data_IF_745581417751
#
_entry.id   IF_745581417751
#
_cell.length_a   1.000
_cell.length_b   1.000
_cell.length_c   1.000
_cell.angle_alpha   90.00
_cell.angle_beta   90.00
_cell.angle_gamma   90.00
#
_symmetry.space_group_name_H-M   'P 1'
#
loop_
_entity.id
_entity.type
_entity.pdbx_description
1 polymer ?
#
# COMPACT_ATOMS: atom_id res chain seq x y z
N UNK A 1 4.12 -21.46 0.75
CA UNK A 1 5.23 -20.54 0.75
C UNK A 1 4.05 -18.94 0.71
N UNK A 2 4.22 -18.16 2.01
CA UNK A 2 3.58 -16.91 2.08
C UNK A 2 5.06 -15.97 1.46
N UNK A 3 3.83 -14.86 0.27
CA UNK A 3 4.91 -13.62 0.06
C UNK A 3 4.54 -13.18 1.15
N UNK A 4 5.63 -11.94 1.16
CA UNK A 4 5.94 -10.50 2.39
C UNK A 4 5.17 -9.58 1.61
N UNK A 5 4.90 -8.34 2.71
CA UNK A 5 4.18 -7.23 2.34
C UNK A 5 5.83 -6.01 2.49
N UNK A 6 5.50 -5.06 1.72
CA UNK A 6 7.14 -3.85 2.12
C UNK A 6 6.09 -3.14 2.58
N UNK A 7 6.35 -2.34 3.36
CA UNK A 7 5.64 -1.12 4.03
C UNK A 7 6.80 -0.11 3.63
N UNK A 8 6.35 1.06 3.12
CA UNK A 8 7.27 2.13 2.31
C UNK A 8 6.45 3.29 3.65
N UNK A 9 6.77 3.30 5.05
CA UNK A 9 6.10 4.24 5.81
C UNK A 9 6.80 4.71 7.00
N UNK A 10 7.11 5.99 7.23
CA UNK A 10 7.62 6.32 8.19
C UNK A 10 7.37 6.45 9.47
N UNK A 11 6.04 6.64 9.50
CA UNK A 11 5.32 7.29 10.92
C UNK A 11 5.55 5.91 11.71
N UNK A 12 6.12 6.09 12.81
CA UNK A 12 6.61 4.80 13.55
C UNK A 12 5.35 4.36 14.39
N UNK A 13 4.00 5.25 14.59
CA UNK A 13 3.04 4.17 15.45
C UNK A 13 2.19 4.03 14.26
N UNK A 14 2.29 4.23 12.95
CA UNK A 14 1.99 3.07 11.86
C UNK A 14 2.54 2.00 11.72
N UNK A 15 3.83 2.06 12.12
CA UNK A 15 4.75 1.28 11.46
C UNK A 15 4.09 0.18 12.79
N UNK A 16 4.21 0.61 13.90
CA UNK A 16 3.64 -0.21 14.77
C UNK A 16 2.37 -1.30 14.73
N UNK A 17 1.23 -0.49 14.27
CA UNK A 17 0.47 -0.89 13.79
C UNK A 17 0.30 -1.97 12.73
N UNK A 18 1.09 -2.03 11.75
CA UNK A 18 1.06 -2.49 10.52
C UNK A 18 1.66 -3.86 11.49
N UNK A 19 2.67 -3.63 11.97
CA UNK A 19 3.89 -5.08 11.87
C UNK A 19 2.83 -5.91 13.30
N UNK A 20 1.99 -4.81 14.17
CA UNK A 20 1.39 -6.06 14.94
C UNK A 20 -0.04 -6.62 14.34
N UNK A 21 -0.67 -5.87 13.59
CA UNK A 21 -1.15 -6.73 12.41
C UNK A 21 -1.16 -7.64 11.45
N UNK A 22 0.18 -7.56 11.08
CA UNK A 22 0.70 -8.42 10.28
C UNK A 22 0.74 -9.97 11.19
N UNK A 23 1.39 -9.80 12.35
CA UNK A 23 1.65 -11.12 13.04
C UNK A 23 0.64 -11.47 13.21
N UNK A 24 -0.80 -10.89 13.91
CA UNK A 24 -1.79 -11.29 13.84
C UNK A 24 -2.65 -12.55 12.77
N UNK A 25 -2.15 -11.58 11.53
CA UNK A 25 -3.08 -12.07 10.49
C UNK A 25 -1.68 -13.31 9.81
N UNK A 26 -0.85 -13.69 9.97
CA UNK A 26 0.56 -14.24 9.24
C UNK A 26 1.04 -13.90 8.46
N UNK A 27 1.09 -12.63 8.23
CA UNK A 27 1.86 -11.80 7.04
C UNK A 27 3.11 -11.39 7.61
N UNK A 28 4.27 -11.80 6.89
CA UNK A 28 5.44 -11.16 7.02
C UNK A 28 5.42 -9.84 6.67
N UNK A 29 6.07 -8.91 7.30
CA UNK A 29 6.16 -7.24 6.55
C UNK A 29 7.87 -6.74 7.13
N UNK A 30 8.31 -6.14 5.50
CA UNK A 30 9.46 -5.76 5.60
C UNK A 30 9.07 -4.20 5.48
N UNK A 31 10.11 -3.16 6.15
CA UNK A 31 9.62 -1.92 6.42
C UNK A 31 10.73 -0.69 5.37
N UNK A 32 10.72 -0.32 4.72
CA UNK A 32 11.66 0.57 3.96
C UNK A 32 11.26 2.03 4.13
N UNK A 33 11.92 2.82 4.38
CA UNK A 33 12.20 4.77 4.34
C UNK A 33 12.82 5.05 3.00
N UNK A 34 13.49 4.45 2.34
CA UNK A 34 14.32 4.62 1.09
C UNK A 34 14.39 4.02 0.15
N UNK A 35 14.30 4.80 -0.96
CA UNK A 35 14.68 3.71 -2.48
C UNK A 35 15.17 2.88 -2.33
N UNK A 36 16.52 3.42 -1.54
CA UNK A 36 17.14 1.56 -1.42
C UNK A 36 16.88 0.73 -0.59
N UNK A 37 16.61 1.06 0.45
CA UNK A 37 16.03 0.14 1.51
C UNK A 37 14.86 -0.75 0.70
N UNK A 38 13.83 -0.18 -0.19
CA UNK A 38 13.01 -0.41 -0.90
C UNK A 38 13.56 -1.58 -2.22
N UNK A 39 14.10 -1.58 -2.91
CA UNK A 39 15.05 -1.92 -3.75
C UNK A 39 15.69 -2.93 -3.43
N UNK A 40 16.15 -3.16 -1.99
CA UNK A 40 16.59 -4.24 -1.23
C UNK A 40 15.49 -5.40 -1.25
N UNK A 41 14.30 -4.47 -0.10
CA UNK A 41 13.21 -5.40 0.21
C UNK A 41 12.88 -6.48 -1.08
N UNK A 42 12.60 -5.43 -2.15
CA UNK A 42 12.10 -6.33 -3.49
C UNK A 42 13.06 -7.80 -3.81
N UNK A 43 13.87 -7.54 -3.76
CA UNK A 43 15.07 -8.57 -4.05
C UNK A 43 14.32 -9.90 -3.13
N UNK A 44 14.92 -10.80 -3.70
CA UNK A 44 15.19 -12.18 -2.82
C UNK A 44 13.57 -12.71 -3.16
N UNK A 45 12.68 -12.98 -1.73
CA UNK A 45 11.79 -12.95 -2.10
C UNK A 45 10.72 -12.25 -2.54
N UNK A 46 9.27 -13.13 -3.38
CA UNK A 46 8.59 -11.96 -4.20
C UNK A 46 7.47 -11.30 -2.78
N UNK A 47 7.40 -9.99 -3.13
CA UNK A 47 6.61 -9.39 -2.29
C UNK A 47 5.43 -9.73 -3.14
N UNK A 48 4.34 -9.34 -2.11
CA UNK A 48 2.84 -9.78 -2.34
C UNK A 48 2.32 -8.48 -2.95
N UNK A 49 2.60 -7.46 -2.34
CA UNK A 49 2.23 -5.95 -2.14
C UNK A 49 2.96 -4.82 -1.36
N UNK A 50 2.80 -3.97 -1.87
CA UNK A 50 3.54 -2.84 -1.53
C UNK A 50 2.60 -1.42 -0.64
N UNK A 51 3.03 -1.19 0.48
CA UNK A 51 1.99 0.06 1.09
C UNK A 51 2.30 1.31 0.88
N UNK A 52 2.09 1.61 0.62
CA UNK A 52 3.04 3.13 0.14
C UNK A 52 2.52 4.37 1.07
N UNK A 53 3.08 5.50 1.61
CA UNK A 53 2.74 6.69 1.90
C UNK A 53 2.81 7.73 1.03
N UNK A 54 1.70 8.35 0.89
CA UNK A 54 1.58 9.49 -0.10
C UNK A 54 2.04 10.23 0.57
N UNK A 55 2.04 10.72 1.53
CA UNK A 55 1.96 11.94 2.38
C UNK A 55 3.11 12.72 3.40
N UNK A 56 4.87 11.58 3.16
CA UNK A 56 5.74 11.59 3.48
C UNK A 56 6.33 13.03 3.26
N UNK A 57 6.64 14.17 3.53
CA UNK A 57 6.95 15.21 2.38
C UNK A 57 8.29 14.68 3.40
N UNK A 58 9.46 15.45 2.01
CA UNK A 58 11.12 14.82 1.80
C UNK A 58 11.28 13.83 0.69
N UNK A 59 10.23 13.20 0.93
CA UNK A 59 10.19 11.68 0.20
C UNK A 59 10.56 11.83 -1.28
N UNK A 60 11.46 11.10 -2.12
CA UNK A 60 11.57 11.30 -3.71
C UNK A 60 10.51 10.17 -3.52
N UNK A 61 9.70 10.59 -4.58
CA UNK A 61 9.01 10.03 -5.17
C UNK A 61 9.06 9.18 -6.14
N UNK A 62 9.87 10.07 -7.15
CA UNK A 62 10.44 9.10 -8.55
C UNK A 62 11.08 7.93 -7.84
N UNK A 63 12.47 8.71 -6.99
CA UNK A 63 12.99 7.10 -7.25
C UNK A 63 12.44 6.71 -6.11
N UNK A 64 11.59 6.07 -5.48
CA UNK A 64 10.42 4.79 -4.90
C UNK A 64 9.52 4.68 -5.92
N UNK A 65 9.45 5.40 -7.06
CA UNK A 65 8.84 4.72 -7.71
C UNK A 65 9.89 4.09 -8.54
N UNK A 66 11.08 4.60 -9.40
CA UNK A 66 11.85 3.98 -10.24
C UNK A 66 11.95 2.39 -9.28
N UNK A 67 11.99 2.45 -8.32
CA UNK A 67 12.75 1.24 -7.41
C UNK A 67 11.90 0.16 -7.16
N UNK A 68 10.01 0.20 -7.71
CA UNK A 68 9.04 -0.41 -7.72
C UNK A 68 8.96 -0.90 -8.78
N UNK A 69 9.30 -0.12 -10.19
CA UNK A 69 9.40 -0.69 -11.48
C UNK A 69 10.45 -1.81 -11.65
N UNK A 70 11.64 -1.44 -11.26
CA UNK A 70 12.69 -2.09 -11.66
C UNK A 70 12.47 -3.70 -11.65
N UNK A 71 11.48 -4.52 -10.48
CA UNK A 71 11.34 -6.06 -10.49
C UNK A 71 10.22 -6.35 -11.37
N UNK A 72 10.45 -7.69 -11.64
CA UNK A 72 9.52 -8.31 -12.86
C UNK A 72 8.91 -9.65 -11.55
N UNK A 73 7.69 -10.16 -11.78
CA UNK A 73 6.73 -9.26 -12.09
C UNK A 73 6.38 -8.01 -10.95
N UNK A 74 5.48 -7.49 -11.77
CA UNK A 74 5.37 -6.05 -11.11
C UNK A 74 4.61 -6.55 -9.84
N UNK A 75 5.05 -6.12 -8.67
CA UNK A 75 4.19 -5.87 -7.52
C UNK A 75 2.90 -5.04 -7.16
N UNK A 76 2.01 -5.17 -6.89
CA UNK A 76 0.88 -4.02 -6.85
C UNK A 76 1.04 -2.96 -5.67
N UNK A 77 0.94 -1.90 -5.85
CA UNK A 77 1.36 -1.06 -5.24
C UNK A 77 -0.18 -0.36 -4.31
N UNK A 78 -0.04 -0.52 -3.27
CA UNK A 78 -1.23 0.15 -2.45
C UNK A 78 -1.22 1.78 -1.86
N UNK A 79 -0.99 2.28 -2.37
CA UNK A 79 -0.87 3.66 -1.90
C UNK A 79 -2.05 4.19 -0.93
N UNK A 80 -1.76 5.42 0.10
CA UNK A 80 -2.81 5.69 1.09
C UNK A 80 -2.24 7.66 1.33
N UNK A 81 -3.49 7.88 0.72
CA UNK A 81 -3.30 9.50 1.80
C UNK A 81 -4.31 9.64 2.41
N UNK A 82 -4.80 11.00 2.65
CA UNK A 82 -5.78 11.31 3.67
C UNK A 82 -6.24 12.27 2.91
N UNK A 83 -7.63 12.71 3.73
CA UNK A 83 -9.01 13.52 2.99
C UNK A 83 -7.95 14.50 2.59
N UNK A 84 -7.51 15.64 3.95
CA UNK A 84 -7.28 16.91 3.48
C UNK A 84 -6.18 16.91 2.32
N UNK A 85 -4.68 15.57 2.43
CA UNK A 85 -3.87 15.95 1.37
C UNK A 85 -4.46 15.26 -0.09
N UNK A 86 -5.50 14.39 -0.19
CA UNK A 86 -5.84 13.78 -1.23
C UNK A 86 -5.72 14.56 -2.37
N UNK A 87 -5.90 15.81 -2.94
CA UNK A 87 -5.70 16.12 -3.66
C UNK A 87 -4.27 16.93 -4.02
N UNK A 88 -3.36 17.08 -3.44
CA UNK A 88 -1.97 17.15 -3.24
C UNK A 88 -1.21 15.99 -3.67
N UNK A 89 -1.59 14.98 -3.09
CA UNK A 89 -0.91 13.46 -3.71
C UNK A 89 -1.69 13.17 -4.81
N UNK A 90 -2.57 13.60 -5.63
CA UNK A 90 -3.37 13.13 -6.75
C UNK A 90 -2.33 12.34 -7.93
N UNK A 91 -1.21 13.72 -8.51
CA UNK A 91 -0.29 13.33 -9.28
C UNK A 91 0.77 12.03 -9.12
N UNK A 92 0.01 11.06 -7.79
CA UNK A 92 0.88 10.33 -7.41
C UNK A 92 0.10 9.04 -7.63
N UNK A 93 -1.12 9.15 -7.63
CA UNK A 93 -2.27 8.21 -7.88
C UNK A 93 -2.29 7.06 -8.42
N UNK A 94 -2.04 7.87 -9.73
CA UNK A 94 -1.69 7.33 -11.26
C UNK A 94 -1.04 5.95 -11.16
N UNK A 95 0.45 6.40 -10.35
CA UNK A 95 1.68 5.44 -9.93
C UNK A 95 0.97 4.54 -9.03
N UNK A 96 0.05 4.29 -8.78
CA UNK A 96 -0.12 3.49 -7.69
C UNK A 96 -1.12 2.31 -8.32
N UNK A 97 -1.33 0.69 -7.78
CA UNK A 97 -2.15 -0.20 -8.10
C UNK A 97 -3.61 0.40 -7.70
N UNK A 98 -3.62 0.68 -6.68
CA UNK A 98 -5.38 1.35 -5.88
C UNK A 98 -4.59 2.73 -4.86
N UNK A 99 -5.82 3.54 -4.46
CA UNK A 99 -4.87 4.40 -3.50
C UNK A 99 -6.32 4.30 -2.59
N UNK A 100 -6.05 4.50 -1.45
CA UNK A 100 -6.93 4.16 -0.22
C UNK A 100 -7.05 5.50 0.57
N UNK A 101 -7.86 5.94 1.52
CA UNK A 101 -7.82 7.05 2.65
C UNK A 101 -6.75 6.36 3.90
N UNK A 102 -6.14 7.06 4.70
CA UNK A 102 -5.32 6.04 5.74
C UNK A 102 -6.59 5.46 6.76
N UNK A 103 -7.71 6.37 6.76
CA UNK A 103 -8.78 5.59 7.35
C UNK A 103 -9.15 4.95 7.48
N UNK A 104 -9.37 4.09 5.98
CA UNK A 104 -9.85 3.17 5.25
C UNK A 104 -8.71 1.90 5.53
N UNK A 105 -7.39 2.14 4.98
CA UNK A 105 -6.66 1.34 5.05
C UNK A 105 -6.04 1.15 6.83
N UNK A 106 -6.56 2.13 7.53
CA UNK A 106 -6.42 1.38 9.22
C UNK A 106 -7.70 0.28 9.72
N UNK A 107 -8.74 0.81 9.35
CA UNK A 107 -10.17 -0.39 9.24
C UNK A 107 -10.06 -1.27 8.53
N UNK A 108 -9.09 -1.39 7.63
CA UNK A 108 -9.40 -3.01 6.91
C UNK A 108 -7.89 -3.58 6.60
N UNK A 109 -6.58 -2.85 7.60
CA UNK A 109 -5.32 -3.37 7.26
C UNK A 109 -5.23 -4.67 7.67
N UNK A 110 -5.67 -5.34 8.38
CA UNK A 110 -5.93 -6.99 8.28
C UNK A 110 -6.20 -7.85 7.12
N UNK A 111 -7.31 -7.36 6.56
CA UNK A 111 -7.82 -8.04 5.21
C UNK A 111 -6.71 -7.42 3.42
N UNK A 112 -6.44 -6.66 3.93
CA UNK A 112 -5.12 -5.97 3.22
C UNK A 112 -4.23 -6.47 3.08
N UNK A 113 -3.29 -6.96 4.62
CA UNK A 113 -2.62 -7.68 4.58
C UNK A 113 -2.55 -9.26 4.43
N UNK A 114 -3.95 -9.81 4.33
CA UNK A 114 -4.11 -11.05 4.54
C UNK A 114 -4.37 -11.12 2.71
N UNK A 115 -4.80 -10.22 2.30
CA UNK A 115 -5.33 -10.79 0.38
C UNK A 115 -4.54 -9.57 -0.51
N UNK A 116 -4.18 -8.98 0.31
CA UNK A 116 -3.51 -7.65 -0.94
C UNK A 116 -4.32 -6.93 -1.17
N UNK A 117 -5.68 -6.62 -0.30
CA UNK A 117 -6.60 -5.51 -0.92
C UNK A 117 -7.64 -5.26 -0.10
N UNK A 118 -7.86 -4.03 0.06
CA UNK A 118 -9.22 -3.75 1.23
C UNK A 118 -10.47 -4.59 1.15
N UNK A 119 -10.95 -5.06 1.68
CA UNK A 119 -12.46 -5.32 2.03
C UNK A 119 -12.44 -6.42 1.88
N UNK A 120 -13.67 -7.14 2.02
CA UNK A 120 -14.32 -8.32 2.17
C UNK A 120 -14.64 -8.74 0.63
N UNK A 121 -15.76 -7.32 0.39
CA UNK A 121 -16.18 -7.29 -0.97
C UNK A 121 -15.64 -6.98 -2.05
N UNK A 122 -15.83 -8.07 -3.12
CA UNK A 122 -15.04 -7.69 -4.53
C UNK A 122 -15.03 -6.53 -5.13
N UNK A 123 -13.91 -5.67 -5.49
CA UNK A 123 -14.24 -4.88 -6.39
C UNK A 123 -15.15 -4.66 -7.19
N UNK A 124 -15.99 -3.18 -7.47
CA UNK A 124 -17.52 -3.15 -8.38
C UNK A 124 -16.74 -3.25 -9.81
N UNK A 125 -16.74 -4.04 -11.06
CA UNK A 125 -16.51 -4.76 -12.21
C UNK A 125 -16.73 -3.18 -13.09
N UNK A 126 -15.68 -2.58 -13.89
CA UNK A 126 -15.74 -1.10 -14.57
C UNK A 126 -17.33 -1.41 -15.39
N UNK A 127 -17.77 -0.25 -15.08
CA UNK A 127 -18.95 0.36 -15.91
C UNK A 127 -20.07 -0.47 -15.37
N UNK A 128 -20.18 -0.88 -14.33
CA UNK A 128 -21.09 -1.42 -13.18
C UNK A 128 -21.60 -0.34 -12.38
N UNK A 129 -22.69 0.08 -11.73
CA UNK A 129 -23.39 1.22 -10.70
C UNK A 129 -22.97 0.55 -9.88
N UNK A 130 -22.42 1.67 -8.74
CA UNK A 130 -22.35 1.48 -7.52
C UNK A 130 -23.19 0.93 -6.79
N UNK A 131 -23.15 -0.16 -5.68
CA UNK A 131 -23.93 -0.65 -4.79
C UNK A 131 -24.87 0.43 -4.49
N UNK A 132 -26.06 0.20 -3.71
CA UNK A 132 -27.31 0.98 -3.47
C UNK A 132 -26.41 1.21 -2.39
N UNK A 133 -27.23 2.76 -1.90
CA UNK A 133 -26.75 3.21 -0.35
C UNK A 133 -25.20 3.42 0.00
N UNK A 134 -24.36 3.61 -1.21
CA UNK A 134 -22.96 3.74 -1.35
C UNK A 134 -23.09 5.20 -1.85
N UNK A 135 -22.29 5.61 -0.62
CA UNK A 135 -22.19 7.47 -1.36
C UNK A 135 -20.93 7.34 -2.62
N UNK A 136 -20.58 8.36 -3.54
CA UNK A 136 -19.88 8.03 -4.63
C UNK A 136 -18.73 9.48 -4.41
#
# INVERSE_FOLDING_TARGET
MTSKAVAVVKDLFFVARIRETARLVGREVVFARTPAELGAALQGEPAALVILDLTTQGWNYEALFAALEGPAPRVPVLGFTTHVLARQTQRLHARCSRVVTKDTLTRELGDILRHGHPGSRPPVPAGSPPPEGTPE
#
